data_IF_624526889027
#
_entry.id   IF_624526889027
#
_cell.length_a   1.000
_cell.length_b   1.000
_cell.length_c   1.000
_cell.angle_alpha   90.00
_cell.angle_beta   90.00
_cell.angle_gamma   90.00
#
_symmetry.space_group_name_H-M   'P 1'
#
loop_
_entity.id
_entity.type
_entity.pdbx_description
1 polymer ?
#
# COMPACT_ATOMS: atom_id res chain seq x y z
N UNK A 1 27.54 -5.35 -30.02
CA UNK A 1 28.15 -6.72 -31.11
C UNK A 1 26.61 -6.52 -32.23
N UNK A 2 26.68 -6.37 -33.11
CA UNK A 2 25.56 -6.52 -34.66
C UNK A 2 26.25 -7.25 -35.56
N UNK A 3 25.11 -8.52 -35.46
CA UNK A 3 24.39 -9.51 -36.16
C UNK A 3 24.77 -11.16 -35.89
N UNK A 4 25.37 -11.07 -34.45
CA UNK A 4 25.44 -12.39 -33.75
C UNK A 4 23.23 -12.64 -33.45
N UNK A 5 23.67 -14.08 -32.83
CA UNK A 5 22.39 -14.38 -33.02
C UNK A 5 22.32 -14.34 -31.59
N UNK A 6 20.98 -13.73 -30.91
CA UNK A 6 20.57 -13.39 -29.63
C UNK A 6 20.83 -14.80 -28.40
N UNK A 7 21.34 -15.87 -28.63
CA UNK A 7 21.77 -16.81 -28.07
C UNK A 7 22.95 -16.91 -27.43
N UNK A 8 23.59 -16.25 -28.59
CA UNK A 8 25.25 -16.24 -28.25
C UNK A 8 25.66 -14.87 -27.89
N UNK A 9 24.69 -13.65 -28.15
CA UNK A 9 25.17 -12.29 -27.17
C UNK A 9 24.34 -12.57 -25.96
N UNK A 10 23.59 -12.98 -25.55
CA UNK A 10 22.94 -13.46 -24.40
C UNK A 10 22.40 -14.93 -23.59
N UNK A 11 24.32 -15.38 -23.73
CA UNK A 11 24.10 -16.49 -23.42
C UNK A 11 23.52 -17.00 -21.81
N UNK A 12 23.16 -16.34 -21.28
CA UNK A 12 22.55 -16.13 -19.51
C UNK A 12 21.08 -16.06 -20.09
N UNK A 13 20.53 -16.19 -21.28
CA UNK A 13 19.11 -16.49 -21.31
C UNK A 13 18.95 -17.72 -21.80
N UNK A 14 20.01 -18.49 -22.43
CA UNK A 14 20.11 -20.23 -22.39
C UNK A 14 19.03 -20.53 -21.54
N UNK A 15 18.24 -21.50 -22.15
CA UNK A 15 16.98 -22.26 -20.55
C UNK A 15 15.91 -21.02 -20.26
N UNK A 16 16.16 -20.14 -20.94
CA UNK A 16 14.64 -19.17 -19.73
C UNK A 16 13.87 -18.79 -21.43
N UNK A 17 12.39 -18.55 -21.01
CA UNK A 17 11.78 -18.20 -22.37
C UNK A 17 11.46 -17.06 -23.41
N UNK A 18 12.98 -16.29 -23.18
CA UNK A 18 12.82 -15.89 -24.10
C UNK A 18 13.42 -15.87 -25.36
N UNK A 19 13.92 -16.68 -25.91
CA UNK A 19 14.42 -16.88 -26.95
C UNK A 19 13.17 -17.68 -27.99
N UNK A 20 12.44 -18.61 -27.07
CA UNK A 20 10.64 -19.07 -27.49
C UNK A 20 10.51 -17.99 -27.77
N UNK A 21 10.02 -16.63 -27.19
CA UNK A 21 9.27 -15.61 -27.75
C UNK A 21 9.72 -14.93 -28.63
N UNK A 22 11.42 -14.75 -28.65
CA UNK A 22 11.66 -14.42 -30.14
C UNK A 22 10.91 -14.87 -31.57
N UNK A 23 11.27 -16.05 -31.43
CA UNK A 23 11.33 -16.78 -32.57
C UNK A 23 10.14 -17.23 -33.13
N UNK A 24 8.79 -17.19 -31.39
CA UNK A 24 7.27 -17.31 -31.48
C UNK A 24 6.81 -16.30 -32.35
N UNK A 25 7.68 -14.91 -31.83
CA UNK A 25 7.31 -13.39 -32.62
C UNK A 25 7.48 -13.48 -34.11
N UNK A 26 9.11 -13.84 -34.22
CA UNK A 26 9.27 -13.99 -35.50
C UNK A 26 8.62 -14.40 -36.44
N UNK A 27 8.02 -15.75 -36.50
CA UNK A 27 7.51 -16.64 -37.08
C UNK A 27 5.85 -16.78 -37.61
N UNK A 28 5.22 -16.06 -36.20
CA UNK A 28 4.05 -15.70 -36.12
C UNK A 28 3.64 -14.18 -36.54
N UNK A 29 4.58 -13.62 -36.61
CA UNK A 29 3.91 -12.04 -36.72
C UNK A 29 2.98 -11.39 -35.73
N UNK A 30 2.89 -12.04 -34.31
CA UNK A 30 2.39 -11.52 -33.74
C UNK A 30 2.89 -11.18 -32.08
N UNK A 31 2.68 -9.99 -31.62
CA UNK A 31 3.69 -9.35 -30.93
C UNK A 31 2.86 -10.22 -29.27
N UNK A 32 4.48 -10.18 -28.41
CA UNK A 32 4.07 -11.00 -27.00
C UNK A 32 4.83 -9.22 -25.49
N UNK A 33 3.54 -9.56 -25.23
CA UNK A 33 3.51 -8.83 -24.04
C UNK A 33 3.70 -9.34 -22.85
N UNK A 34 5.09 -9.32 -21.88
CA UNK A 34 5.35 -10.07 -20.55
C UNK A 34 5.23 -8.70 -19.37
N UNK A 35 4.59 -8.99 -18.26
CA UNK A 35 4.01 -7.93 -17.11
C UNK A 35 5.29 -8.72 -15.99
N UNK A 36 5.54 -8.53 -15.27
CA UNK A 36 6.72 -8.79 -13.99
C UNK A 36 7.05 -9.81 -14.15
N UNK A 37 7.82 -10.27 -15.36
CA UNK A 37 8.25 -11.58 -15.08
C UNK A 37 9.64 -11.26 -14.76
N UNK A 38 9.91 -12.44 -14.41
CA UNK A 38 11.38 -13.31 -13.58
C UNK A 38 11.93 -13.78 -14.20
N UNK A 39 13.61 -12.69 -14.47
CA UNK A 39 14.51 -13.20 -15.59
C UNK A 39 15.55 -13.15 -14.89
N UNK A 40 16.70 -14.24 -15.51
CA UNK A 40 18.32 -14.08 -14.60
C UNK A 40 18.68 -13.04 -16.00
N UNK A 41 19.30 -12.18 -15.73
CA UNK A 41 20.38 -11.53 -15.92
C UNK A 41 21.82 -11.62 -15.72
N UNK A 42 23.01 -11.05 -16.70
CA UNK A 42 23.99 -10.94 -16.08
C UNK A 42 24.66 -9.39 -15.40
N UNK A 43 24.66 -9.07 -15.01
CA UNK A 43 25.28 -8.02 -14.50
C UNK A 43 26.83 -8.12 -13.71
N UNK A 44 27.87 -7.29 -14.04
CA UNK A 44 29.31 -6.88 -13.51
C UNK A 44 29.96 -8.75 -13.35
N UNK A 45 29.65 -9.73 -14.36
CA UNK A 45 29.85 -10.70 -14.15
C UNK A 45 29.46 -11.86 -13.26
N UNK A 46 28.08 -11.11 -12.42
CA UNK A 46 27.25 -12.64 -11.82
C UNK A 46 25.67 -12.39 -12.84
N UNK A 47 24.72 -13.44 -11.93
CA UNK A 47 24.16 -13.68 -12.47
C UNK A 47 22.85 -12.89 -11.33
N UNK A 48 21.99 -12.05 -11.56
CA UNK A 48 21.22 -11.70 -10.88
C UNK A 48 19.88 -11.78 -10.97
N UNK A 49 18.43 -11.76 -10.43
CA UNK A 49 17.05 -11.81 -10.77
C UNK A 49 17.07 -10.34 -10.97
N UNK A 50 16.20 -10.20 -12.14
CA UNK A 50 15.57 -9.04 -12.12
C UNK A 50 13.94 -9.17 -12.46
N UNK A 51 13.10 -8.39 -12.51
CA UNK A 51 11.66 -8.19 -12.85
C UNK A 51 11.18 -7.59 -13.63
N UNK A 52 11.35 -8.00 -15.44
CA UNK A 52 10.94 -6.98 -16.25
C UNK A 52 9.38 -7.09 -17.03
N UNK A 53 8.99 -5.89 -16.83
CA UNK A 53 7.97 -5.91 -18.44
C UNK A 53 9.15 -5.78 -19.69
N UNK A 54 8.27 -6.14 -20.48
CA UNK A 54 8.44 -7.13 -21.76
C UNK A 54 7.85 -6.39 -23.44
N UNK A 55 8.22 -6.05 -24.10
CA UNK A 55 7.53 -6.05 -25.62
C UNK A 55 8.09 -6.65 -26.51
N UNK A 56 7.51 -7.65 -27.33
CA UNK A 56 8.44 -8.31 -28.57
C UNK A 56 7.34 -7.77 -29.60
N UNK A 57 8.11 -6.66 -30.64
CA UNK A 57 7.36 -6.63 -31.89
C UNK A 57 8.03 -7.12 -33.03
N UNK A 58 7.44 -7.28 -33.86
CA UNK A 58 7.35 -7.74 -35.32
C UNK A 58 7.89 -6.63 -35.84
N UNK A 59 8.96 -6.90 -37.00
CA UNK A 59 8.98 -5.58 -37.73
C UNK A 59 8.57 -6.22 -39.44
N UNK A 60 8.02 -5.33 -39.95
CA UNK A 60 7.72 -6.12 -41.50
C UNK A 60 8.38 -5.58 -42.63
N UNK A 61 8.47 -5.81 -43.61
CA UNK A 61 8.87 -5.48 -44.46
C UNK A 61 7.62 -4.90 -45.45
N UNK A 62 7.86 -4.06 -46.35
CA UNK A 62 6.87 -3.47 -47.28
C UNK A 62 5.94 -4.76 -47.64
N UNK A 63 6.79 -6.01 -47.96
CA UNK A 63 6.27 -7.48 -48.72
C UNK A 63 5.24 -8.05 -47.45
N UNK A 64 5.15 -7.26 -46.19
CA UNK A 64 4.36 -7.93 -45.36
C UNK A 64 5.27 -9.87 -44.23
N UNK A 65 6.05 -9.66 -45.08
CA UNK A 65 7.64 -10.85 -44.35
C UNK A 65 8.07 -9.74 -43.36
N UNK A 66 8.09 -10.73 -41.87
CA UNK A 66 8.74 -10.44 -40.49
C UNK A 66 10.11 -10.44 -40.80
N UNK A 67 11.15 -9.21 -40.75
CA UNK A 67 12.68 -9.09 -40.87
C UNK A 67 13.32 -8.74 -39.64
N UNK A 68 12.39 -8.73 -38.31
CA UNK A 68 13.45 -9.00 -37.54
C UNK A 68 12.24 -8.69 -35.73
N UNK A 69 12.70 -8.71 -34.97
CA UNK A 69 11.54 -8.32 -33.67
C UNK A 69 12.65 -7.35 -32.89
N UNK A 70 11.43 -5.88 -32.39
CA UNK A 70 11.98 -5.57 -31.68
C UNK A 70 11.76 -5.29 -30.01
N UNK A 71 12.48 -5.76 -29.39
CA UNK A 71 12.43 -5.79 -28.07
C UNK A 71 12.52 -4.63 -26.96
N UNK A 72 11.39 -4.44 -26.69
CA UNK A 72 11.23 -3.23 -25.50
C UNK A 72 11.52 -3.83 -23.89
N UNK A 73 12.70 -3.71 -23.10
CA UNK A 73 12.83 -4.02 -21.95
C UNK A 73 12.52 -3.35 -20.58
N UNK A 74 11.92 -3.13 -19.78
CA UNK A 74 11.74 -2.23 -18.61
C UNK A 74 12.25 -2.85 -17.56
N UNK A 75 13.43 -2.89 -16.34
CA UNK A 75 13.52 -3.66 -15.41
C UNK A 75 12.66 -2.64 -14.32
N UNK A 76 11.99 -3.65 -13.54
CA UNK A 76 10.96 -2.93 -12.63
C UNK A 76 11.45 -3.85 -11.29
N UNK A 77 12.67 -4.08 -11.13
CA UNK A 77 13.11 -5.05 -9.75
C UNK A 77 12.69 -4.08 -8.45
N UNK A 78 13.03 -3.03 -8.65
CA UNK A 78 12.98 -1.83 -6.87
C UNK A 78 11.51 -1.59 -7.12
N UNK A 79 10.88 -1.24 -8.02
CA UNK A 79 9.23 -1.11 -7.75
C UNK A 79 8.59 -2.20 -7.47
N UNK A 80 8.94 -3.10 -7.89
CA UNK A 80 8.30 -4.36 -7.30
C UNK A 80 8.38 -4.67 -5.38
N UNK A 81 9.64 -4.69 -5.53
CA UNK A 81 10.04 -4.93 -4.16
C UNK A 81 9.66 -3.96 -2.96
N UNK A 82 9.71 -2.86 -3.57
CA UNK A 82 9.09 -1.67 -2.90
C UNK A 82 7.92 -1.92 -2.85
N UNK A 83 7.13 -2.23 -3.74
CA UNK A 83 5.46 -2.54 -3.38
C UNK A 83 5.23 -3.84 -2.62
N UNK A 84 5.56 -4.51 -2.67
CA UNK A 84 5.84 -6.28 -1.96
C UNK A 84 6.20 -5.76 -0.27
N UNK A 85 7.00 -5.03 -0.24
CA UNK A 85 7.53 -4.87 1.16
C UNK A 85 6.59 -3.82 1.65
N UNK A 86 6.40 -2.35 1.35
CA UNK A 86 4.75 -1.57 1.13
C UNK A 86 3.58 -2.63 1.91
N UNK A 87 3.27 -3.79 0.91
CA UNK A 87 1.99 -4.48 0.80
C UNK A 87 2.54 -5.46 2.50
N UNK A 88 3.60 -5.88 2.40
CA UNK A 88 4.18 -6.58 4.06
C UNK A 88 4.02 -6.00 5.26
N UNK A 89 4.93 -4.69 5.18
CA UNK A 89 4.65 -3.72 6.29
C UNK A 89 3.17 -3.70 6.58
N UNK A 90 1.76 -3.16 5.73
CA UNK A 90 0.82 -3.18 6.05
C UNK A 90 0.33 -4.26 6.51
N UNK A 91 0.34 -5.58 5.96
CA UNK A 91 -0.21 -6.59 6.46
C UNK A 91 -0.09 -6.96 7.96
N UNK A 92 1.45 -6.73 8.29
CA UNK A 92 2.10 -6.40 9.62
C UNK A 92 1.55 -6.06 10.76
N UNK A 93 1.18 -4.84 10.42
CA UNK A 93 0.96 -3.84 10.80
C UNK A 93 -0.65 -4.25 11.41
N UNK A 94 -1.50 -4.81 10.59
CA UNK A 94 -2.65 -5.36 11.04
C UNK A 94 -2.94 -6.15 11.70
N UNK A 95 -1.61 -7.31 11.63
CA UNK A 95 -2.06 -8.33 12.51
C UNK A 95 -1.28 -8.12 13.81
N UNK A 96 -0.06 -7.20 14.17
CA UNK A 96 0.15 -6.72 15.43
C UNK A 96 -1.29 -5.76 16.23
N UNK A 97 -1.73 -5.13 15.21
CA UNK A 97 -2.89 -4.43 15.99
C UNK A 97 -4.16 -5.26 16.09
N UNK A 98 -4.31 -6.48 15.90
CA UNK A 98 -5.03 -7.76 16.11
C UNK A 98 -4.87 -8.32 17.07
N UNK A 99 -3.64 -8.37 16.83
CA UNK A 99 -2.94 -9.41 18.01
C UNK A 99 -2.89 -9.00 19.71
N UNK A 100 -2.80 -7.26 19.25
CA UNK A 100 -2.61 -6.30 20.73
C UNK A 100 -3.77 -6.13 21.23
N UNK A 101 -5.06 -6.94 20.22
CA UNK A 101 -6.64 -6.07 20.90
C UNK A 101 -6.77 -4.56 21.01
N UNK A 102 -5.85 -4.06 19.72
CA UNK A 102 -5.66 -2.28 19.76
C UNK A 102 -6.62 -2.17 19.25
N UNK A 103 -7.82 -1.25 19.84
CA UNK A 103 -8.33 0.10 19.36
C UNK A 103 -7.67 0.92 18.69
N UNK A 104 -8.00 1.20 17.20
CA UNK A 104 -7.23 2.38 16.55
C UNK A 104 -8.05 3.22 16.25
N UNK A 105 -8.11 4.70 15.80
CA UNK A 105 -9.18 5.83 15.36
C UNK A 105 -8.04 6.38 14.22
N UNK A 106 -8.70 7.38 13.76
CA UNK A 106 -8.08 8.40 12.67
C UNK A 106 -9.18 9.78 13.12
N UNK A 107 -8.61 10.77 12.96
CA UNK A 107 -9.31 11.85 12.75
C UNK A 107 -8.48 13.00 12.40
N UNK A 108 -9.54 13.73 11.06
CA UNK A 108 -8.93 14.51 10.42
C UNK A 108 -9.71 16.02 10.28
N UNK A 109 -9.45 16.91 11.22
CA UNK A 109 -9.91 18.05 11.76
C UNK A 109 -10.46 18.90 10.10
N UNK A 110 -10.08 19.09 9.33
CA UNK A 110 -10.59 19.70 8.10
C UNK A 110 -12.10 19.70 7.43
N UNK A 111 -12.17 18.07 7.99
CA UNK A 111 -12.97 17.59 7.06
C UNK A 111 -14.05 17.30 8.24
N UNK A 112 -13.88 16.84 9.33
CA UNK A 112 -14.39 16.34 10.46
C UNK A 112 -14.92 14.72 10.78
N UNK A 113 -13.87 14.15 9.71
CA UNK A 113 -13.71 13.02 9.73
C UNK A 113 -13.00 11.85 10.37
N UNK A 114 -14.28 11.27 10.94
CA UNK A 114 -13.11 9.82 12.43
C UNK A 114 -13.47 8.87 11.98
N UNK A 115 -12.85 7.97 11.52
CA UNK A 115 -12.78 6.31 11.10
C UNK A 115 -12.07 5.80 12.44
N UNK A 116 -12.20 4.62 12.06
CA UNK A 116 -11.61 3.68 13.18
C UNK A 116 -11.40 2.15 13.02
N UNK A 117 -10.52 0.70 13.38
CA UNK A 117 -10.53 -0.05 13.72
C UNK A 117 -12.17 -0.83 14.01
N UNK A 118 -12.40 -2.26 13.48
CA UNK A 118 -13.50 -2.72 13.97
C UNK A 118 -13.59 -3.12 15.44
N UNK A 119 -12.50 -3.13 16.02
CA UNK A 119 -12.35 -3.03 17.41
C UNK A 119 -13.01 -2.01 18.43
N UNK A 120 -12.77 -0.34 17.34
CA UNK A 120 -13.06 0.32 18.45
C UNK A 120 -14.67 0.42 18.11
N UNK A 121 -14.93 0.87 16.60
CA UNK A 121 -16.09 0.17 16.44
C UNK A 121 -17.25 -0.38 17.18
N UNK A 122 -16.81 -1.57 17.85
CA UNK A 122 -17.20 -2.80 18.38
C UNK A 122 -17.21 -1.63 20.06
N UNK A 123 -16.46 -1.46 20.50
CA UNK A 123 -16.62 -0.81 21.73
C UNK A 123 -17.76 0.54 22.21
N UNK A 124 -17.22 1.04 21.02
CA UNK A 124 -18.22 2.37 20.47
C UNK A 124 -19.62 2.15 20.14
N UNK A 125 -20.16 1.01 19.84
CA UNK A 125 -21.02 0.53 19.01
C UNK A 125 -21.63 1.04 17.64
N UNK A 126 -20.60 1.81 16.85
CA UNK A 126 -20.80 2.59 16.16
C UNK A 126 -20.72 1.73 15.00
N UNK A 127 -21.53 2.42 13.78
CA UNK A 127 -21.64 2.01 12.29
C UNK A 127 -20.11 1.44 12.20
N UNK A 128 -20.78 0.15 10.79
CA UNK A 128 -19.54 -0.05 9.68
C UNK A 128 -18.87 1.40 8.94
N UNK A 129 -19.86 2.31 8.80
CA UNK A 129 -18.98 3.45 7.89
C UNK A 129 -17.77 3.93 8.13
N UNK A 130 -17.09 4.30 7.21
CA UNK A 130 -15.49 4.47 7.43
C UNK A 130 -15.92 6.34 7.34
N UNK A 131 -16.37 6.82 7.18
CA UNK A 131 -16.76 8.17 7.55
C UNK A 131 -17.43 8.61 8.32
N UNK A 132 -17.05 9.00 9.76
CA UNK A 132 -18.28 9.49 10.48
C UNK A 132 -17.84 10.58 11.22
N UNK A 133 -18.64 12.13 11.88
CA UNK A 133 -18.16 13.03 12.74
C UNK A 133 -17.75 12.40 13.58
N UNK A 134 -16.71 13.54 13.94
CA UNK A 134 -16.23 13.24 15.43
C UNK A 134 -17.54 13.64 16.54
N UNK A 135 -18.69 13.95 16.18
CA UNK A 135 -19.56 14.11 17.67
C UNK A 135 -20.14 12.73 17.43
N UNK A 136 -20.10 11.82 16.62
CA UNK A 136 -20.91 10.58 17.06
C UNK A 136 -20.27 9.55 17.85
N UNK A 137 -18.60 10.31 17.99
CA UNK A 137 -17.72 9.18 18.32
C UNK A 137 -17.95 9.82 19.99
N UNK A 138 -17.80 10.98 20.46
CA UNK A 138 -17.71 11.63 21.19
C UNK A 138 -19.16 11.94 22.18
N UNK A 139 -20.10 10.96 21.18
CA UNK A 139 -21.66 10.67 22.02
C UNK A 139 -21.78 9.63 22.96
N UNK A 140 -20.59 9.12 22.55
CA UNK A 140 -20.59 7.54 23.33
C UNK A 140 -19.75 7.53 24.67
N UNK A 141 -19.05 8.95 24.83
CA UNK A 141 -18.17 9.10 25.87
C UNK A 141 -19.45 9.03 27.23
N UNK A 142 -19.27 9.23 28.14
CA UNK A 142 -19.71 9.70 29.52
C UNK A 142 -19.52 11.08 29.56
N UNK A 143 -20.95 11.83 29.96
CA UNK A 143 -21.21 12.86 29.95
C UNK A 143 -20.14 13.74 30.73
N UNK A 144 -19.46 13.37 32.20
CA UNK A 144 -18.83 13.76 32.81
C UNK A 144 -17.08 13.78 32.56
N UNK A 145 -17.47 12.95 31.58
CA UNK A 145 -15.79 12.73 30.93
C UNK A 145 -15.33 13.75 29.43
N UNK A 146 -16.84 13.88 28.61
CA UNK A 146 -16.73 14.66 27.11
C UNK A 146 -16.25 16.04 27.20
N UNK A 147 -16.24 16.76 28.75
CA UNK A 147 -15.81 18.49 28.28
C UNK A 147 -13.95 17.85 28.46
N UNK A 148 -14.11 17.58 29.09
CA UNK A 148 -12.61 16.84 29.25
C UNK A 148 -11.81 16.35 28.01
N UNK A 149 -12.37 15.71 27.18
CA UNK A 149 -12.22 14.98 26.41
C UNK A 149 -11.88 15.60 25.04
N UNK A 150 -13.02 16.65 25.06
CA UNK A 150 -13.21 17.85 23.90
C UNK A 150 -11.97 18.67 24.17
N UNK A 151 -11.69 19.16 25.23
CA UNK A 151 -10.91 20.38 25.46
C UNK A 151 -9.07 19.64 25.51
N UNK A 152 -9.13 18.36 25.79
CA UNK A 152 -8.00 17.57 25.14
C UNK A 152 -7.57 17.63 23.57
N UNK A 153 -8.66 17.35 22.76
CA UNK A 153 -8.70 17.35 21.23
C UNK A 153 -8.33 18.65 20.58
N UNK A 154 -9.03 19.48 21.23
CA UNK A 154 -8.72 21.10 21.05
C UNK A 154 -7.05 21.47 21.54
N UNK A 155 -6.77 21.09 22.81
CA UNK A 155 -5.48 21.28 23.21
C UNK A 155 -4.48 20.78 22.01
N UNK A 156 -4.46 19.61 21.79
CA UNK A 156 -4.11 18.79 20.77
C UNK A 156 -3.57 19.54 19.18
N UNK A 157 -4.54 20.00 19.07
CA UNK A 157 -4.85 20.76 17.62
C UNK A 157 -4.42 22.05 17.07
N UNK A 158 -3.95 22.80 18.97
CA UNK A 158 -3.76 24.24 18.69
C UNK A 158 -2.14 23.91 18.27
N UNK A 159 -1.72 25.67 17.87
CA UNK A 159 -0.39 25.53 17.08
C UNK A 159 0.79 25.32 18.19
N UNK A 160 0.29 25.45 19.39
CA UNK A 160 1.47 25.30 20.32
C UNK A 160 1.76 24.25 20.69
N UNK A 161 0.81 23.15 20.54
CA UNK A 161 1.11 21.76 20.75
C UNK A 161 2.02 20.94 20.26
N UNK A 162 2.53 19.99 21.20
CA UNK A 162 3.57 19.09 20.18
C UNK A 162 2.13 17.75 19.72
N UNK A 163 0.96 18.02 19.62
CA UNK A 163 0.02 17.64 18.69
C UNK A 163 0.08 15.70 19.89
N UNK A 164 0.49 15.62 21.15
CA UNK A 164 0.67 14.61 22.10
C UNK A 164 -0.07 14.60 23.06
N UNK A 165 -1.40 13.49 23.11
CA UNK A 165 -2.03 13.93 24.66
C UNK A 165 -2.58 12.07 24.85
N UNK A 166 -2.20 11.95 26.58
CA UNK A 166 -2.69 10.74 26.71
C UNK A 166 -3.76 11.13 27.85
N UNK A 167 -5.45 10.75 27.65
CA UNK A 167 -6.50 10.63 28.32
C UNK A 167 -7.27 9.31 28.79
N UNK A 168 -7.34 8.90 30.02
CA UNK A 168 -8.19 8.37 30.33
C UNK A 168 -9.77 8.68 30.18
N UNK A 169 -11.15 8.14 29.98
CA UNK A 169 -12.28 8.50 29.79
C UNK A 169 -13.27 7.24 30.17
N UNK A 170 -14.29 7.25 30.47
CA UNK A 170 -15.87 6.29 30.44
C UNK A 170 -16.34 6.62 29.06
N UNK A 171 -16.74 5.61 28.38
CA UNK A 171 -17.46 5.32 27.47
C UNK A 171 -18.74 4.45 27.81
N UNK A 172 -20.04 4.85 27.23
CA UNK A 172 -21.05 3.93 27.77
C UNK A 172 -22.15 3.70 26.30
N UNK A 173 -21.58 2.54 25.71
CA UNK A 173 -22.17 2.00 24.82
C UNK A 173 -23.72 1.68 24.76
N UNK A 174 -24.35 2.30 23.57
CA UNK A 174 -26.05 2.29 24.39
C UNK A 174 -26.69 0.88 23.80
N UNK A 175 -25.90 0.59 22.48
CA UNK A 175 -26.35 -0.70 21.84
C UNK A 175 -25.96 -2.29 22.46
N UNK A 176 -24.69 -1.68 23.48
CA UNK A 176 -25.05 -2.79 24.62
C UNK A 176 -26.25 -3.21 25.64
N UNK A 177 -26.48 -4.43 25.35
CA UNK A 177 -27.53 -5.11 26.54
C UNK A 177 -27.43 -4.55 28.23
N UNK A 178 -25.99 -4.85 28.40
CA UNK A 178 -25.53 -4.79 29.88
C UNK A 178 -25.20 -3.41 29.85
N UNK A 179 -25.07 -2.33 29.59
CA UNK A 179 -24.76 -0.90 30.19
C UNK A 179 -23.48 -0.56 30.37
N UNK A 180 -22.55 -1.70 30.00
CA UNK A 180 -21.28 -1.65 30.55
C UNK A 180 -20.37 -0.18 30.73
N UNK A 181 -20.00 0.28 31.66
CA UNK A 181 -19.21 1.73 31.94
C UNK A 181 -17.64 0.78 31.19
N UNK A 182 -17.43 1.26 30.48
CA UNK A 182 -15.91 0.85 30.47
C UNK A 182 -14.76 2.08 30.22
N UNK A 183 -13.80 1.53 30.96
CA UNK A 183 -12.44 2.62 31.33
C UNK A 183 -11.91 2.70 30.33
N UNK A 184 -11.62 3.45 29.15
CA UNK A 184 -10.71 3.50 27.92
C UNK A 184 -9.17 4.23 28.74
N UNK A 185 -7.88 3.49 27.93
CA UNK A 185 -6.90 4.46 28.10
C UNK A 185 -6.43 4.92 26.49
N UNK A 186 -6.38 5.80 26.21
CA UNK A 186 -5.86 6.41 24.68
C UNK A 186 -4.61 7.36 24.56
N UNK A 187 -3.87 6.87 23.87
CA UNK A 187 -2.44 7.25 23.51
C UNK A 187 -3.22 8.19 22.39
N UNK A 188 -2.94 9.66 22.23
CA UNK A 188 -3.33 10.60 20.80
C UNK A 188 -1.56 10.91 19.90
N UNK A 189 -1.73 10.66 18.81
CA UNK A 189 -0.32 11.25 17.42
C UNK A 189 -0.96 12.09 17.04
N UNK A 190 -0.75 13.24 16.96
CA UNK A 190 -0.72 14.14 15.55
C UNK A 190 0.03 14.02 14.49
N UNK A 191 -0.22 13.77 13.41
CA UNK A 191 0.57 13.62 12.32
C UNK A 191 0.61 15.06 11.02
N UNK A 192 0.92 16.20 11.42
CA UNK A 192 1.18 17.20 10.56
C UNK A 192 2.01 16.56 9.23
N UNK A 193 0.99 16.72 8.04
CA UNK A 193 1.76 16.35 6.77
C UNK A 193 2.29 17.74 6.36
N UNK A 194 3.96 17.71 6.40
CA UNK A 194 4.36 18.98 5.94
C UNK A 194 4.09 18.48 4.53
N UNK A 195 3.46 19.38 3.46
CA UNK A 195 3.67 19.21 2.30
C UNK A 195 4.72 20.00 1.70
N UNK A 196 5.76 19.09 1.38
CA UNK A 196 7.09 19.36 0.33
C UNK A 196 6.87 19.64 -0.57
N UNK A 197 6.56 20.61 -1.02
CA UNK A 197 6.27 20.43 -2.46
C UNK A 197 5.73 22.44 -3.02
N UNK A 198 6.42 23.17 -2.72
CA UNK A 198 6.29 24.60 -3.04
C UNK A 198 7.67 24.74 -4.00
#
# INVERSE_FOLDING_TARGET
MIGLAHEVARPELIGQPVNRWLKDVFYSGKPKINKEFLVKLRHKERLREAIVNSIYQPIFSENGNVTGVLVILEEITEQVLARRKNDNDQQMLALAIDAGELATFYYQPATNLFSGNQLLKKWFGLSADENLDLSVALSVIVAEDRDKVTKAISKALSKDSDGHYFIEYHIQNSTDQNQGLYRLMAEFFMIRKTNRYA
#
